data_IF_756130420428
#
_entry.id   IF_756130420428
#
_cell.length_a   1.000
_cell.length_b   1.000
_cell.length_c   1.000
_cell.angle_alpha   90.00
_cell.angle_beta   90.00
_cell.angle_gamma   90.00
#
_symmetry.space_group_name_H-M   'P 1'
#
loop_
_entity.id
_entity.type
_entity.pdbx_description
1 polymer ?
#
# COMPACT_ATOMS: atom_id res chain seq x y z
N UNK A 1 -7.60 -35.38 9.35
CA UNK A 1 -7.39 -34.42 7.87
C UNK A 1 -9.03 -33.87 7.80
N UNK A 2 -9.26 -32.50 7.65
CA UNK A 2 -10.71 -32.03 7.03
C UNK A 2 -10.04 -31.83 6.12
N UNK A 3 -11.28 -32.45 5.06
CA UNK A 3 -10.98 -32.65 3.92
C UNK A 3 -12.33 -31.07 3.48
N UNK A 4 -11.37 -30.20 3.03
CA UNK A 4 -12.04 -28.53 2.65
C UNK A 4 -12.78 -29.32 1.58
N UNK A 5 -13.77 -28.92 2.03
CA UNK A 5 -14.72 -28.82 0.21
C UNK A 5 -14.72 -27.82 -0.11
N UNK A 6 -14.80 -28.42 -1.85
CA UNK A 6 -13.96 -27.16 -3.17
C UNK A 6 -14.86 -25.84 -2.93
N UNK A 7 -15.95 -25.50 -2.46
CA UNK A 7 -16.11 -24.16 -2.18
C UNK A 7 -15.00 -23.40 -1.19
N UNK A 8 -14.69 -24.15 -0.17
CA UNK A 8 -14.25 -23.53 0.98
C UNK A 8 -12.55 -23.32 -0.22
N UNK A 9 -12.26 -24.01 -0.35
CA UNK A 9 -10.47 -23.59 -1.33
C UNK A 9 -10.95 -22.38 -2.41
N UNK A 10 -12.24 -22.53 -3.14
CA UNK A 10 -12.39 -21.67 -3.95
C UNK A 10 -12.15 -20.07 -3.24
N UNK A 11 -13.08 -20.21 -2.03
CA UNK A 11 -13.05 -18.62 -1.23
C UNK A 11 -12.00 -18.14 -0.98
N UNK A 12 -10.63 -19.66 -0.31
CA UNK A 12 -9.60 -19.41 0.14
C UNK A 12 -8.90 -18.86 -0.83
N UNK A 13 -8.23 -19.53 -1.99
CA UNK A 13 -8.25 -18.77 -3.62
C UNK A 13 -8.30 -17.35 -3.94
N UNK A 14 -9.56 -17.45 -3.52
CA UNK A 14 -9.95 -15.73 -4.21
C UNK A 14 -9.82 -14.51 -3.00
N UNK A 15 -9.49 -14.83 -2.09
CA UNK A 15 -8.92 -14.13 -0.80
C UNK A 15 -7.39 -13.79 -0.67
N UNK A 16 -6.76 -14.94 -1.69
CA UNK A 16 -5.26 -14.50 -2.00
C UNK A 16 -4.77 -13.93 -3.08
N UNK A 17 -5.79 -14.30 -3.82
CA UNK A 17 -6.06 -12.84 -5.17
C UNK A 17 -6.11 -11.74 -5.36
N UNK A 18 -7.03 -11.25 -3.98
CA UNK A 18 -7.70 -10.18 -3.63
C UNK A 18 -6.67 -9.63 -3.11
N UNK A 19 -5.92 -10.60 -2.37
CA UNK A 19 -4.74 -9.65 -1.31
C UNK A 19 -3.95 -9.08 -1.93
N UNK A 20 -3.26 -10.49 -2.98
CA UNK A 20 -2.22 -9.51 -3.94
C UNK A 20 -2.45 -8.74 -5.04
N UNK A 21 -3.69 -8.37 -5.72
CA UNK A 21 -4.19 -7.50 -5.98
C UNK A 21 -3.86 -5.77 -5.56
N UNK A 22 -4.77 -5.77 -4.19
CA UNK A 22 -4.88 -4.77 -3.06
C UNK A 22 -3.01 -4.78 -2.87
N UNK A 23 -2.24 -5.57 -2.65
CA UNK A 23 -1.07 -4.68 -2.13
C UNK A 23 -0.25 -4.38 -2.87
N UNK A 24 -0.41 -4.54 -4.13
CA UNK A 24 -0.16 -4.17 -5.84
C UNK A 24 -0.72 -2.56 -5.53
N UNK A 25 -1.74 -2.59 -5.37
CA UNK A 25 -2.33 -1.32 -5.54
C UNK A 25 -2.05 0.14 -4.13
N UNK A 26 -1.60 -1.08 -3.28
CA UNK A 26 -1.10 -0.01 -1.87
C UNK A 26 0.47 0.66 -2.28
N UNK A 27 1.31 -0.41 -3.32
CA UNK A 27 2.76 0.05 -3.72
C UNK A 27 2.47 1.22 -4.69
N UNK A 28 1.73 0.90 -5.61
CA UNK A 28 1.18 2.20 -6.93
C UNK A 28 0.87 3.23 -6.32
N UNK A 29 -0.08 3.29 -5.13
CA UNK A 29 -0.70 4.84 -4.02
C UNK A 29 0.85 4.96 -3.62
N UNK A 30 1.20 3.92 -2.63
CA UNK A 30 2.81 4.56 -2.53
C UNK A 30 3.60 5.50 -2.89
N UNK A 31 3.84 4.97 -4.47
CA UNK A 31 4.93 5.77 -5.19
C UNK A 31 3.99 6.72 -5.61
N UNK A 32 2.50 6.97 -5.89
CA UNK A 32 2.01 8.07 -6.37
C UNK A 32 1.80 9.34 -5.06
N UNK A 33 1.97 9.13 -3.55
CA UNK A 33 1.79 9.71 -2.59
C UNK A 33 3.59 10.20 -2.49
N UNK A 34 4.51 9.55 -2.92
CA UNK A 34 6.00 10.28 -2.70
C UNK A 34 5.89 11.16 -3.52
N UNK A 35 5.84 11.13 -4.98
CA UNK A 35 5.67 12.20 -6.15
C UNK A 35 4.84 13.20 -5.36
N UNK A 36 3.56 12.78 -4.68
CA UNK A 36 2.16 13.84 -4.52
C UNK A 36 3.04 14.98 -3.51
N UNK A 37 4.11 14.52 -2.84
CA UNK A 37 4.87 15.09 -1.47
C UNK A 37 5.67 16.12 -2.18
N UNK A 38 6.49 15.45 -3.11
CA UNK A 38 7.43 16.58 -3.54
C UNK A 38 6.57 17.81 -4.62
N UNK A 39 5.38 17.68 -4.89
CA UNK A 39 4.63 19.10 -5.37
C UNK A 39 4.48 19.84 -4.24
N UNK A 40 3.45 20.62 -4.80
CA UNK A 40 3.23 22.30 -4.41
C UNK A 40 1.51 22.19 -4.05
N UNK A 41 1.07 20.95 -4.65
CA UNK A 41 -0.50 21.04 -4.99
C UNK A 41 -1.22 20.79 -3.47
N UNK A 42 -0.92 20.31 -2.53
CA UNK A 42 -1.28 20.09 -0.94
C UNK A 42 -1.61 21.62 -0.16
N UNK A 43 -0.01 22.12 -0.78
CA UNK A 43 -0.06 24.03 0.09
C UNK A 43 -1.21 25.14 -0.90
N UNK A 44 -1.02 24.68 -2.14
CA UNK A 44 -2.09 25.55 -2.69
C UNK A 44 -3.48 25.28 -2.75
N UNK A 45 -4.41 24.17 -2.12
CA UNK A 45 -5.54 23.78 -1.48
C UNK A 45 -5.47 23.65 -0.02
N UNK A 46 -4.54 24.42 0.77
CA UNK A 46 -4.40 24.48 1.90
C UNK A 46 -4.43 23.98 2.66
N UNK A 47 -3.47 22.82 2.71
CA UNK A 47 -3.29 21.37 3.44
C UNK A 47 -2.06 21.96 4.09
N UNK A 48 -2.05 21.51 5.70
CA UNK A 48 -0.70 21.81 6.47
C UNK A 48 0.56 21.46 6.18
N UNK A 49 0.37 19.68 5.44
CA UNK A 49 1.05 18.74 5.34
C UNK A 49 0.49 18.05 3.50
N UNK A 50 1.39 17.24 3.12
CA UNK A 50 0.73 16.28 2.36
C UNK A 50 0.06 15.13 2.72
N UNK A 51 0.49 14.89 4.03
CA UNK A 51 0.26 13.61 4.76
C UNK A 51 -1.48 14.24 5.52
N UNK A 52 -1.67 15.60 5.51
CA UNK A 52 -2.79 16.09 5.96
C UNK A 52 -4.06 15.82 4.78
N UNK A 53 -3.37 16.37 4.06
CA UNK A 53 -3.67 16.48 2.60
C UNK A 53 -4.45 14.89 2.14
N UNK A 54 -3.54 13.77 2.50
CA UNK A 54 -4.03 11.90 2.25
C UNK A 54 -4.64 11.62 3.16
N UNK A 55 -4.57 12.56 4.52
CA UNK A 55 -5.48 11.57 5.33
C UNK A 55 -7.08 12.10 4.90
N UNK A 56 -7.23 13.00 5.20
CA UNK A 56 -8.98 13.93 4.75
C UNK A 56 -9.00 13.61 3.57
N UNK A 57 -8.63 13.13 2.18
CA UNK A 57 -8.92 12.87 1.14
C UNK A 57 -9.15 11.31 0.54
N UNK A 58 -8.45 10.91 1.21
CA UNK A 58 -8.35 9.27 1.33
C UNK A 58 -8.45 8.57 2.32
N UNK A 59 -9.29 9.38 3.23
CA UNK A 59 -9.84 8.43 4.33
C UNK A 59 -8.51 7.85 5.27
N UNK A 60 -7.63 8.24 5.61
CA UNK A 60 -6.46 7.15 6.35
C UNK A 60 -6.22 8.00 6.88
N UNK A 61 -5.57 6.75 8.28
CA UNK A 61 -4.88 7.73 9.64
C UNK A 61 -3.62 8.28 9.32
N UNK A 62 -3.35 9.26 9.93
CA UNK A 62 -1.39 9.77 9.62
C UNK A 62 -0.41 9.41 9.53
N UNK A 63 -0.27 7.97 10.53
CA UNK A 63 0.94 6.90 10.51
C UNK A 63 0.61 6.44 9.09
N UNK A 64 -0.82 5.86 8.76
CA UNK A 64 -0.97 5.19 7.60
C UNK A 64 -0.72 6.13 5.85
N UNK A 65 -0.98 7.66 5.95
CA UNK A 65 -0.72 8.04 4.85
C UNK A 65 1.39 9.02 4.69
N UNK A 66 1.52 8.65 6.05
CA UNK A 66 2.96 9.44 6.36
C UNK A 66 3.84 8.00 5.94
N UNK A 67 3.10 6.58 6.50
CA UNK A 67 4.15 5.34 5.68
C UNK A 67 4.08 4.92 4.66
N UNK A 68 2.87 5.42 3.52
CA UNK A 68 2.76 5.36 1.94
C UNK A 68 3.59 6.42 1.24
N UNK A 69 3.71 7.70 1.96
CA UNK A 69 5.04 8.55 1.19
C UNK A 69 6.27 7.98 1.73
N UNK A 70 6.60 7.44 3.09
CA UNK A 70 7.76 6.86 3.30
C UNK A 70 8.36 5.40 2.46
N UNK A 71 7.05 4.40 2.28
CA UNK A 71 7.45 3.32 1.43
C UNK A 71 7.61 4.10 -0.14
N UNK A 72 7.14 5.02 -0.95
CA UNK A 72 7.40 5.21 -2.11
C UNK A 72 8.17 5.84 -2.54
N UNK A 73 9.06 6.93 -1.32
CA UNK A 73 10.22 7.52 -1.49
C UNK A 73 11.42 6.68 -1.22
N UNK A 74 11.41 5.25 -0.30
CA UNK A 74 12.28 4.37 0.13
C UNK A 74 12.40 2.54 -1.36
N UNK A 75 11.42 2.70 -1.61
CA UNK A 75 11.30 1.33 -3.16
C UNK A 75 13.00 1.12 -3.67
N UNK A 76 13.78 2.15 -3.98
CA UNK A 76 14.70 2.49 -4.55
C UNK A 76 15.83 1.69 -3.80
N UNK A 77 15.57 1.61 -2.27
CA UNK A 77 16.06 0.57 -1.20
C UNK A 77 15.47 -0.53 -0.61
N UNK A 78 14.63 -0.36 -1.02
CA UNK A 78 13.62 -1.82 -0.69
C UNK A 78 13.42 -2.78 -2.16
N UNK A 79 14.22 -2.84 -2.91
CA UNK A 79 14.20 -3.81 -4.17
C UNK A 79 14.17 -5.43 -3.79
N UNK A 80 14.45 -6.01 -2.77
CA UNK A 80 14.26 -7.19 -2.65
C UNK A 80 12.95 -7.28 -1.56
N UNK A 81 12.32 -6.44 -0.88
CA UNK A 81 11.09 -6.63 -0.24
C UNK A 81 10.02 -6.20 -1.29
N UNK A 82 10.11 -5.25 -2.15
CA UNK A 82 9.55 -5.07 -3.15
C UNK A 82 9.23 -6.22 -4.31
N UNK A 83 10.43 -6.95 -4.69
CA UNK A 83 10.35 -8.23 -5.12
C UNK A 83 9.73 -9.05 -4.59
N UNK A 84 9.93 -9.65 -3.19
CA UNK A 84 8.84 -10.63 -2.16
C UNK A 84 7.42 -10.11 -2.20
N UNK A 85 7.26 -8.64 -2.31
CA UNK A 85 5.88 -8.62 -2.45
C UNK A 85 4.93 -9.18 -4.00
N UNK A 86 5.97 -8.43 -4.74
CA UNK A 86 5.20 -9.15 -6.01
C UNK A 86 5.33 -10.55 -6.35
N UNK A 87 6.46 -10.91 -5.83
CA UNK A 87 6.31 -12.41 -5.77
C UNK A 87 4.81 -13.72 -4.75
N UNK A 88 3.90 -12.49 -3.91
CA UNK A 88 3.27 -12.71 -3.59
C UNK A 88 4.11 -13.59 -2.25
N UNK A 89 5.05 -13.54 -1.59
CA UNK A 89 5.86 -14.35 -0.35
C UNK A 89 5.55 -13.04 0.96
N UNK A 90 5.25 -11.74 0.67
CA UNK A 90 5.33 -10.74 2.19
C UNK A 90 4.15 -10.02 0.95
N UNK A 91 2.75 -9.47 2.16
CA UNK A 91 2.51 -8.81 2.30
C UNK A 91 2.19 -6.84 2.12
N UNK A 92 1.69 -6.24 1.30
CA UNK A 92 2.12 -4.53 1.58
C UNK A 92 2.42 -4.53 2.97
N UNK A 93 1.55 -4.67 4.22
CA UNK A 93 1.98 -4.60 5.69
C UNK A 93 3.89 -4.42 5.74
N UNK A 94 4.11 -5.40 5.38
CA UNK A 94 5.53 -5.80 5.56
C UNK A 94 6.23 -4.74 5.09
N UNK A 95 5.97 -3.70 4.04
CA UNK A 95 6.85 -2.55 3.60
C UNK A 95 6.96 -1.56 4.69
N UNK A 96 5.61 -1.42 5.77
CA UNK A 96 5.42 -0.39 6.35
C UNK A 96 6.21 -0.65 7.93
N UNK A 97 6.44 -1.27 8.30
CA UNK A 97 6.85 -2.05 9.29
C UNK A 97 8.66 -1.08 9.80
#
# INVERSE_FOLDING_TARGET
MVELVPEELDVAYEMVGIRQAIDELELQFSRLAARFDKGSYWEQEGSNSPIDWIRFNCHMTSNAAGARIAVGENLGRMAESTQAMQAGEIGFTHLVE
#
